data_IF_277469526509
#
_entry.id   IF_277469526509
#
_cell.length_a   1.000
_cell.length_b   1.000
_cell.length_c   1.000
_cell.angle_alpha   90.00
_cell.angle_beta   90.00
_cell.angle_gamma   90.00
#
_symmetry.space_group_name_H-M   'P 1'
#
loop_
_entity.id
_entity.type
_entity.pdbx_description
1 polymer ?
#
# COMPACT_ATOMS: atom_id res chain seq x y z
N UNK A 1 12.32 -35.60 -65.82
CA UNK A 1 12.23 -35.94 -64.50
C UNK A 1 12.83 -34.44 -64.35
N UNK A 2 12.13 -32.89 -64.08
CA UNK A 2 13.17 -31.92 -63.45
C UNK A 2 12.35 -31.51 -62.25
N UNK A 3 13.45 -31.91 -61.27
CA UNK A 3 13.27 -31.52 -59.51
C UNK A 3 13.15 -29.72 -59.17
N UNK A 4 11.66 -29.44 -58.98
CA UNK A 4 12.01 -28.11 -58.53
C UNK A 4 12.47 -27.87 -57.45
N UNK A 5 13.66 -27.23 -56.67
CA UNK A 5 14.01 -26.83 -55.12
C UNK A 5 12.93 -25.91 -55.08
N UNK A 6 12.14 -26.15 -54.01
CA UNK A 6 11.18 -24.60 -53.35
C UNK A 6 12.18 -23.90 -52.23
N UNK A 7 12.92 -22.89 -52.31
CA UNK A 7 13.36 -22.14 -51.60
C UNK A 7 12.61 -22.04 -50.49
N UNK A 8 12.67 -22.14 -49.21
CA UNK A 8 11.97 -22.14 -47.80
C UNK A 8 12.62 -20.70 -47.88
N UNK A 9 12.22 -19.14 -47.67
CA UNK A 9 12.73 -18.34 -47.12
C UNK A 9 11.73 -18.30 -45.36
N UNK A 10 13.15 -18.61 -44.24
CA UNK A 10 12.37 -18.83 -42.73
C UNK A 10 12.75 -17.13 -42.52
N UNK A 11 11.88 -16.59 -42.51
CA UNK A 11 11.85 -15.24 -41.80
C UNK A 11 11.66 -15.39 -40.53
N UNK A 12 12.74 -15.62 -39.55
CA UNK A 12 13.50 -14.55 -38.55
C UNK A 12 12.44 -13.41 -38.14
N UNK A 13 11.82 -13.50 -36.97
CA UNK A 13 11.26 -12.14 -36.22
C UNK A 13 11.81 -12.24 -35.07
N UNK A 14 13.23 -11.10 -35.22
CA UNK A 14 13.78 -10.93 -33.87
C UNK A 14 12.59 -10.06 -32.75
N UNK A 15 11.73 -10.27 -31.98
CA UNK A 15 11.00 -10.14 -31.33
C UNK A 15 12.10 -9.39 -30.18
N UNK A 16 12.63 -7.63 -30.32
CA UNK A 16 13.09 -7.12 -29.20
C UNK A 16 11.81 -6.83 -28.20
N UNK A 17 12.44 -7.71 -27.10
CA UNK A 17 11.61 -7.31 -25.64
C UNK A 17 12.43 -6.21 -25.37
N UNK A 18 11.78 -5.22 -25.03
CA UNK A 18 12.24 -3.75 -24.78
C UNK A 18 11.97 -4.18 -23.00
N UNK A 19 12.97 -3.98 -21.97
CA UNK A 19 12.57 -4.33 -20.85
C UNK A 19 12.61 -3.21 -20.48
N UNK A 20 11.53 -2.53 -20.26
CA UNK A 20 11.27 -1.28 -19.49
C UNK A 20 11.97 -1.06 -18.04
N UNK A 21 12.75 -0.57 -17.80
CA UNK A 21 12.99 -0.64 -16.55
C UNK A 21 11.93 0.21 -16.02
N UNK A 22 11.09 -0.20 -15.03
CA UNK A 22 10.13 0.19 -14.33
C UNK A 22 10.40 1.68 -13.27
N UNK A 23 10.76 3.17 -13.70
CA UNK A 23 11.29 3.62 -12.89
C UNK A 23 10.42 4.22 -11.67
N UNK A 24 11.16 3.79 -10.81
CA UNK A 24 10.44 3.84 -8.82
C UNK A 24 10.15 5.42 -9.14
N UNK A 25 9.08 5.06 -8.36
CA UNK A 25 8.34 6.60 -7.91
C UNK A 25 9.02 6.93 -6.31
N UNK A 26 9.69 7.83 -6.23
CA UNK A 26 10.90 7.72 -4.57
C UNK A 26 9.90 8.71 -4.03
N UNK A 27 9.92 9.24 -2.65
CA UNK A 27 10.02 10.03 -1.53
C UNK A 27 10.55 11.32 -2.69
N UNK A 28 11.75 11.71 -2.92
CA UNK A 28 12.11 12.61 -4.26
C UNK A 28 11.75 13.17 -5.03
N UNK A 29 10.77 12.11 -5.56
CA UNK A 29 10.43 12.51 -7.12
C UNK A 29 8.98 13.38 -6.48
N UNK A 30 8.23 12.35 -5.31
CA UNK A 30 7.04 12.86 -4.60
C UNK A 30 7.45 14.04 -3.78
N UNK A 31 7.92 14.61 -3.68
CA UNK A 31 8.41 16.22 -3.23
C UNK A 31 8.63 16.95 -3.89
N UNK A 32 9.15 16.68 -5.16
CA UNK A 32 9.40 17.36 -6.38
C UNK A 32 7.92 17.27 -7.11
N UNK A 33 7.51 16.59 -7.08
CA UNK A 33 6.20 16.33 -8.05
C UNK A 33 4.71 15.62 -7.15
N UNK A 34 4.20 15.84 -6.28
CA UNK A 34 3.25 15.85 -5.45
C UNK A 34 2.29 15.10 -6.24
N UNK A 35 1.69 13.47 -6.01
CA UNK A 35 1.17 12.77 -6.64
C UNK A 35 -0.07 12.27 -5.90
N UNK A 36 -1.44 12.54 -6.06
CA UNK A 36 -2.51 12.56 -4.96
C UNK A 36 -2.79 13.41 -3.87
N UNK A 37 -3.84 12.51 -3.09
CA UNK A 37 -4.10 13.55 -1.64
C UNK A 37 -4.15 12.14 -0.49
N UNK A 38 -3.89 10.88 -0.71
CA UNK A 38 -3.89 10.02 -0.10
C UNK A 38 -2.50 9.02 0.18
N UNK A 39 -2.22 9.06 1.21
CA UNK A 39 -0.87 8.05 1.18
C UNK A 39 -1.59 6.70 1.50
N UNK A 40 -1.31 5.64 1.16
CA UNK A 40 -1.79 4.69 1.85
C UNK A 40 -0.28 3.25 2.32
N UNK A 41 -0.03 3.45 3.18
CA UNK A 41 1.13 2.28 3.63
C UNK A 41 0.43 0.77 4.40
N UNK A 42 0.98 -0.13 4.12
CA UNK A 42 0.84 -1.23 4.41
C UNK A 42 1.52 -1.54 5.62
N UNK A 43 1.04 -2.14 6.76
CA UNK A 43 1.54 -2.51 7.89
C UNK A 43 2.89 -2.78 7.99
N UNK A 44 3.94 -2.69 8.85
CA UNK A 44 5.08 -2.75 8.97
C UNK A 44 5.31 -4.65 8.91
N UNK A 45 6.57 -5.34 8.49
CA UNK A 45 6.59 -6.61 9.17
C UNK A 45 6.11 -7.66 10.61
N UNK A 46 4.90 -8.43 10.18
CA UNK A 46 4.27 -9.21 10.72
C UNK A 46 4.40 -10.59 10.57
N UNK A 47 5.53 -11.22 11.05
CA UNK A 47 5.75 -12.57 10.43
C UNK A 47 4.54 -13.40 10.47
N UNK A 48 4.57 -14.64 9.95
CA UNK A 48 3.38 -15.43 9.48
C UNK A 48 2.73 -14.95 8.63
N UNK A 49 1.36 -16.14 8.56
CA UNK A 49 -0.18 -15.88 7.23
C UNK A 49 -0.94 -15.68 8.24
N UNK A 50 -1.97 -15.15 7.93
CA UNK A 50 -3.20 -14.70 8.21
C UNK A 50 -3.36 -14.37 9.90
N UNK A 51 -4.54 -13.96 10.30
CA UNK A 51 -4.67 -14.33 12.05
C UNK A 51 -5.28 -15.39 12.40
N UNK A 52 -4.30 -15.83 13.87
CA UNK A 52 -5.00 -16.74 14.65
C UNK A 52 -6.78 -17.14 14.46
N UNK A 53 -6.72 -18.57 14.86
CA UNK A 53 -8.56 -18.48 14.84
C UNK A 53 -9.57 -18.16 16.05
N UNK A 54 -8.57 -17.50 16.91
CA UNK A 54 -9.23 -17.17 18.47
C UNK A 54 -9.28 -15.44 18.21
N UNK A 55 -9.10 -14.96 17.28
CA UNK A 55 -9.02 -13.45 16.58
C UNK A 55 -9.93 -12.96 17.36
N UNK A 56 -9.61 -11.88 17.88
CA UNK A 56 -10.09 -10.88 19.00
C UNK A 56 -9.50 -9.28 18.28
N UNK A 57 -10.57 -8.31 17.90
CA UNK A 57 -9.97 -7.26 17.29
C UNK A 57 -9.65 -6.26 18.60
N UNK A 58 -10.22 -6.48 20.12
CA UNK A 58 -9.66 -5.87 21.14
C UNK A 58 -8.50 -6.08 21.62
N UNK A 59 -8.09 -7.76 21.54
CA UNK A 59 -6.97 -8.36 22.12
C UNK A 59 -6.15 -8.48 21.27
N UNK A 60 -4.64 -8.18 21.30
CA UNK A 60 -3.60 -7.88 20.54
C UNK A 60 -2.72 -9.29 20.59
N UNK A 61 -2.96 -10.09 21.88
CA UNK A 61 -2.10 -11.21 22.07
C UNK A 61 -2.86 -12.34 21.17
N UNK A 62 -4.04 -11.99 20.65
CA UNK A 62 -4.70 -12.86 19.61
C UNK A 62 -4.59 -12.60 17.96
N UNK A 63 -3.64 -11.49 18.07
CA UNK A 63 -3.59 -11.46 16.29
C UNK A 63 -1.92 -11.46 16.03
N UNK A 64 -2.15 -11.79 14.94
CA UNK A 64 -0.93 -11.63 13.97
C UNK A 64 -0.04 -9.96 14.47
N UNK A 65 0.83 -9.66 15.21
CA UNK A 65 1.59 -8.42 15.52
C UNK A 65 2.82 -8.48 14.97
N UNK A 66 3.98 -7.05 15.00
CA UNK A 66 5.19 -6.97 14.21
C UNK A 66 6.21 -7.45 15.63
N UNK A 67 6.86 -7.98 14.83
CA UNK A 67 8.22 -8.32 15.53
C UNK A 67 9.21 -7.08 15.52
N UNK A 68 10.18 -7.40 16.20
CA UNK A 68 11.05 -6.68 16.48
C UNK A 68 11.56 -5.00 14.90
N UNK A 69 11.96 -6.38 13.81
CA UNK A 69 12.44 -6.17 12.93
C UNK A 69 11.57 -5.30 12.00
N UNK A 70 9.84 -5.71 12.36
CA UNK A 70 8.59 -4.63 11.94
C UNK A 70 8.71 -3.63 12.49
N UNK A 71 8.78 -3.05 13.86
CA UNK A 71 9.39 -2.06 14.68
C UNK A 71 9.95 -1.14 13.86
N UNK A 72 10.91 -2.13 14.06
CA UNK A 72 12.22 -0.57 13.33
C UNK A 72 11.86 -0.63 11.97
N UNK A 73 11.47 -1.19 10.99
CA UNK A 73 11.17 -0.72 9.53
C UNK A 73 9.81 0.57 9.62
N UNK A 74 8.79 0.11 10.63
CA UNK A 74 8.24 1.29 11.23
C UNK A 74 8.73 2.50 11.02
N UNK A 75 9.47 2.50 12.14
CA UNK A 75 10.47 3.52 12.52
C UNK A 75 11.29 4.59 11.51
N UNK A 76 12.25 3.91 10.43
CA UNK A 76 12.85 4.46 9.59
C UNK A 76 11.51 4.61 8.56
N UNK A 77 10.55 3.93 8.46
CA UNK A 77 9.66 4.66 7.51
C UNK A 77 9.14 5.99 7.46
N UNK A 78 8.86 6.25 9.04
CA UNK A 78 8.78 7.64 9.49
C UNK A 78 9.74 8.68 9.59
N UNK A 79 10.86 8.25 9.76
CA UNK A 79 12.06 9.31 9.61
C UNK A 79 12.12 9.59 8.33
N UNK A 80 12.00 8.89 7.58
CA UNK A 80 12.22 8.98 5.85
C UNK A 80 11.23 10.02 5.40
N UNK A 81 9.79 9.88 5.79
CA UNK A 81 9.13 10.64 5.63
C UNK A 81 9.10 12.35 6.21
N UNK A 82 9.45 12.03 7.55
CA UNK A 82 10.09 13.45 8.09
C UNK A 82 11.13 14.39 7.62
N UNK A 83 12.11 13.43 7.02
CA UNK A 83 13.22 14.07 6.48
C UNK A 83 12.87 14.68 4.91
N UNK A 84 11.98 14.17 3.95
CA UNK A 84 11.24 14.20 2.98
C UNK A 84 10.64 15.69 3.26
N UNK A 85 10.08 16.28 4.95
CA UNK A 85 9.66 17.32 5.09
C UNK A 85 7.73 16.97 4.58
N UNK A 86 7.15 15.70 4.39
CA UNK A 86 6.01 15.51 4.04
C UNK A 86 5.44 15.51 5.63
N UNK A 87 4.59 16.40 5.47
CA UNK A 87 3.46 16.24 6.87
C UNK A 87 1.74 16.13 6.30
N UNK A 88 1.32 15.19 7.11
CA UNK A 88 -0.34 14.77 6.84
C UNK A 88 -0.71 15.81 7.89
N UNK A 89 -2.03 15.54 7.89
CA UNK A 89 -3.50 16.62 8.72
C UNK A 89 -4.03 15.70 9.15
N UNK A 90 -3.71 13.98 8.60
CA UNK A 90 -4.67 13.38 9.49
C UNK A 90 -3.74 11.94 9.41
N UNK A 91 -4.26 11.02 10.38
CA UNK A 91 -3.52 9.89 10.31
C UNK A 91 -4.44 8.92 10.36
N UNK A 92 -4.97 7.94 9.88
CA UNK A 92 -6.05 6.84 9.90
C UNK A 92 -4.75 5.62 10.21
N UNK A 93 -6.02 4.83 11.01
CA UNK A 93 -5.07 3.61 11.32
C UNK A 93 -6.14 2.56 11.05
N UNK A 94 -6.34 1.06 10.52
CA UNK A 94 -6.97 -0.05 10.96
C UNK A 94 -6.84 -0.25 12.10
N UNK A 95 -7.94 -0.89 12.86
CA UNK A 95 -7.91 -0.87 14.09
C UNK A 95 -7.13 -2.45 14.87
N UNK A 96 -6.89 -3.29 13.42
CA UNK A 96 -5.62 -3.90 13.76
C UNK A 96 -4.20 -3.77 14.33
N UNK A 97 -3.70 -4.53 15.95
CA UNK A 97 -2.92 -4.00 16.51
C UNK A 97 -1.24 -3.93 15.96
N UNK A 98 -1.01 -4.56 14.66
CA UNK A 98 -0.15 -4.39 13.42
C UNK A 98 -0.13 -3.04 12.94
N UNK A 99 -1.47 -2.71 12.45
CA UNK A 99 -1.57 -1.20 11.72
C UNK A 99 -1.26 0.21 13.10
N UNK A 100 -2.44 -0.33 13.81
CA UNK A 100 -1.97 1.07 14.93
C UNK A 100 -0.50 0.88 15.57
N UNK A 101 0.44 -0.20 15.84
CA UNK A 101 1.81 -0.36 16.29
C UNK A 101 3.02 0.34 14.80
N UNK A 102 2.50 -0.23 13.96
CA UNK A 102 3.19 0.84 12.59
C UNK A 102 3.01 1.92 12.25
N UNK A 103 1.82 2.96 12.73
CA UNK A 103 1.24 3.77 12.74
C UNK A 103 2.25 4.59 13.91
N UNK A 104 2.02 4.06 14.98
CA UNK A 104 3.17 4.57 16.60
C UNK A 104 4.34 4.69 16.49
N UNK A 105 5.05 3.53 15.55
CA UNK A 105 6.53 3.68 15.35
C UNK A 105 6.94 4.59 14.52
N UNK A 106 5.92 4.60 13.25
CA UNK A 106 6.20 6.12 12.26
C UNK A 106 5.79 7.46 13.02
N UNK A 107 5.34 7.34 13.88
CA UNK A 107 5.66 8.74 15.00
C UNK A 107 5.08 9.85 14.02
N UNK A 108 4.15 10.18 13.54
CA UNK A 108 3.78 11.21 12.58
C UNK A 108 3.22 12.23 12.63
N UNK A 109 2.05 11.59 14.24
CA UNK A 109 1.09 12.51 14.57
C UNK A 109 0.09 12.03 15.33
N UNK A 110 -1.31 12.68 15.64
CA UNK A 110 -2.10 11.98 15.87
C UNK A 110 -2.61 10.78 14.95
N UNK A 111 -3.04 9.31 15.57
CA UNK A 111 -3.78 8.94 14.93
C UNK A 111 -5.46 8.62 15.51
N UNK A 112 -5.70 8.23 14.03
CA UNK A 112 -7.37 7.83 14.37
C UNK A 112 -7.65 6.55 13.80
N UNK A 113 -8.78 5.96 14.30
CA UNK A 113 -8.98 4.29 13.96
C UNK A 113 -10.25 4.79 13.10
N UNK A 114 -10.15 4.32 11.86
CA UNK A 114 -10.67 4.16 10.85
C UNK A 114 -10.83 2.41 10.13
N UNK A 115 -12.57 1.89 10.63
CA UNK A 115 -12.79 0.59 10.68
C UNK A 115 -12.78 0.33 8.73
N UNK A 116 -12.96 1.36 8.24
CA UNK A 116 -12.50 1.11 6.49
C UNK A 116 -11.39 0.71 6.43
N UNK A 117 -10.60 0.88 7.20
CA UNK A 117 -9.06 0.36 6.88
C UNK A 117 -8.95 -1.19 7.25
N UNK A 118 -9.55 -1.86 7.89
CA UNK A 118 -9.72 -3.02 8.78
C UNK A 118 -9.02 -4.02 7.37
N UNK A 119 -9.00 -5.36 7.67
CA UNK A 119 -8.97 -6.62 6.98
C UNK A 119 -10.04 -7.50 6.72
N UNK A 120 -9.94 -7.33 5.43
CA UNK A 120 -10.62 -8.57 5.18
C UNK A 120 -10.32 -9.72 4.35
N UNK A 121 -9.08 -9.94 4.56
CA UNK A 121 -8.29 -11.48 4.88
C UNK A 121 -8.99 -12.17 5.34
N UNK A 122 -9.08 -13.76 4.76
CA UNK A 122 -9.61 -14.92 4.98
C UNK A 122 -11.35 -14.81 5.77
N UNK A 123 -11.87 -13.64 5.65
CA UNK A 123 -13.68 -13.34 5.74
C UNK A 123 -13.50 -12.63 6.73
N UNK A 124 -12.62 -12.33 7.80
CA UNK A 124 -12.61 -11.90 9.78
C UNK A 124 -13.36 -10.45 9.26
N UNK A 125 -13.34 -9.74 8.40
CA UNK A 125 -14.69 -8.34 8.15
C UNK A 125 -15.03 -8.63 7.40
N UNK A 126 -16.37 -8.33 6.78
CA UNK A 126 -17.02 -8.23 5.70
C UNK A 126 -16.56 -7.10 4.73
N UNK A 127 -16.35 -7.88 3.44
CA UNK A 127 -15.44 -7.11 2.47
C UNK A 127 -16.00 -6.12 2.35
N UNK A 128 -17.70 -5.98 1.53
CA UNK A 128 -18.38 -4.94 1.37
C UNK A 128 -18.63 -3.47 2.23
N UNK A 129 -19.00 -4.13 3.52
CA UNK A 129 -18.93 -3.34 4.30
C UNK A 129 -17.73 -2.47 4.74
N UNK A 130 -16.37 -2.87 4.67
CA UNK A 130 -15.80 -2.35 5.27
C UNK A 130 -15.06 -1.55 4.07
N UNK A 131 -15.07 -1.80 2.67
CA UNK A 131 -15.04 -1.17 1.53
C UNK A 131 -15.87 0.16 1.72
N UNK A 132 -16.69 -0.54 1.63
CA UNK A 132 -17.96 1.19 1.81
C UNK A 132 -17.97 2.24 2.93
N UNK A 133 -17.59 1.90 4.07
CA UNK A 133 -17.05 2.68 4.55
C UNK A 133 -15.87 3.22 4.56
N UNK A 134 -14.67 2.85 3.66
CA UNK A 134 -13.70 3.44 3.34
C UNK A 134 -13.94 4.39 2.34
N UNK A 135 -14.91 4.24 1.25
CA UNK A 135 -15.40 5.06 0.21
C UNK A 135 -16.20 6.25 0.96
N UNK A 136 -16.77 6.19 1.63
CA UNK A 136 -17.09 7.21 2.70
C UNK A 136 -16.09 8.19 2.98
N UNK A 137 -15.15 8.01 3.65
CA UNK A 137 -13.70 8.22 4.35
C UNK A 137 -13.18 8.75 3.09
N UNK A 138 -12.93 8.31 1.65
CA UNK A 138 -12.03 8.95 0.89
C UNK A 138 -12.97 9.85 0.16
N UNK A 139 -14.02 10.28 0.20
CA UNK A 139 -14.92 11.06 -0.49
C UNK A 139 -15.34 12.23 0.42
N UNK A 140 -15.03 11.94 1.83
CA UNK A 140 -14.58 13.07 2.55
C UNK A 140 -13.29 14.13 2.58
N UNK A 141 -12.37 13.43 2.42
CA UNK A 141 -11.24 13.78 1.97
C UNK A 141 -11.19 14.65 1.19
N UNK A 142 -11.53 13.71 -0.40
CA UNK A 142 -11.42 14.13 -2.03
C UNK A 142 -12.04 16.08 -1.38
N UNK A 143 -12.95 16.16 -0.81
CA UNK A 143 -13.67 17.66 -0.75
C UNK A 143 -12.47 19.12 -0.19
N UNK A 144 -11.71 18.41 0.69
CA UNK A 144 -10.81 18.62 1.44
C UNK A 144 -9.52 18.91 0.69
N UNK A 145 -9.09 18.20 -0.52
CA UNK A 145 -7.76 18.72 -0.95
C UNK A 145 -5.93 18.55 0.02
N UNK A 146 -6.46 17.65 1.41
CA UNK A 146 -5.21 17.59 2.17
C UNK A 146 -4.74 16.11 2.16
N UNK A 147 -3.58 16.20 2.24
CA UNK A 147 -3.09 15.22 2.43
C UNK A 147 -3.05 14.24 3.90
N UNK A 148 -3.66 12.91 3.47
CA UNK A 148 -3.87 11.93 4.42
C UNK A 148 -2.81 10.85 4.94
N UNK A 149 -2.27 10.34 5.87
CA UNK A 149 -1.98 8.90 6.14
C UNK A 149 -2.89 7.84 6.06
N UNK A 150 -2.89 6.86 5.73
CA UNK A 150 -3.56 5.71 6.27
C UNK A 150 -2.65 4.38 6.30
N UNK A 151 -2.90 4.07 7.22
CA UNK A 151 -2.28 2.77 7.57
C UNK A 151 -2.71 1.10 7.70
N UNK A 152 -2.37 0.67 6.96
CA UNK A 152 -3.52 -0.36 6.62
C UNK A 152 -2.78 -2.04 5.61
N UNK A 153 -4.21 -2.87 5.10
CA UNK A 153 -3.55 -4.26 4.90
C UNK A 153 -3.11 -4.12 3.53
N UNK A 154 -2.74 -5.00 2.92
CA UNK A 154 -2.37 -5.37 1.43
C UNK A 154 -3.85 -5.75 0.82
N UNK A 155 -4.74 -6.93 1.58
CA UNK A 155 -6.31 -6.75 0.72
C UNK A 155 -6.65 -5.04 0.71
N UNK A 156 -6.71 -4.63 1.61
CA UNK A 156 -7.76 -2.92 1.43
C UNK A 156 -6.60 -2.25 0.38
N UNK A 157 -5.03 -1.97 0.35
CA UNK A 157 -4.92 -1.15 -0.35
C UNK A 157 -4.70 -1.62 -1.91
N UNK A 158 -5.19 -3.14 -2.24
CA UNK A 158 -5.00 -3.65 -3.65
C UNK A 158 -6.55 -3.61 -4.12
N UNK A 159 -7.18 -3.66 -3.53
CA UNK A 159 -8.72 -3.36 -3.80
C UNK A 159 -9.16 -1.79 -3.87
N UNK A 160 -8.47 -0.86 -3.51
CA UNK A 160 -8.71 0.44 -3.83
C UNK A 160 -8.01 1.12 -4.77
N UNK A 161 -6.83 0.40 -4.97
CA UNK A 161 -5.55 0.83 -5.64
C UNK A 161 -5.19 0.12 -7.25
N UNK A 162 -6.33 -1.46 -6.94
CA UNK A 162 -5.48 -2.48 -7.87
C UNK A 162 -3.73 -2.51 -7.37
N UNK A 163 -2.92 -2.04 -6.86
CA UNK A 163 -1.50 -1.99 -6.65
C UNK A 163 -1.54 -3.17 -5.12
N UNK A 164 -0.56 -4.08 -5.42
CA UNK A 164 -0.23 -5.37 -3.95
C UNK A 164 1.57 -4.53 -3.83
N UNK A 165 1.57 -4.16 -2.39
CA UNK A 165 2.71 -3.81 -1.71
C UNK A 165 2.91 -5.23 -1.19
N UNK A 166 4.40 -5.12 -0.79
CA UNK A 166 4.90 -5.64 0.35
C UNK A 166 4.40 -4.48 2.29
N UNK A 167 4.85 -5.53 2.80
CA UNK A 167 4.86 -4.77 4.39
C UNK A 167 6.08 -3.93 4.44
N UNK A 168 5.22 -2.69 5.00
CA UNK A 168 5.56 -0.83 5.01
C UNK A 168 5.91 -0.24 3.76
N UNK A 169 5.26 -1.24 2.56
CA UNK A 169 5.37 -0.69 0.99
C UNK A 169 3.88 0.28 1.12
N UNK A 170 4.31 1.13 -0.03
CA UNK A 170 3.29 2.36 0.15
C UNK A 170 2.90 2.68 -1.00
N UNK A 171 1.80 3.36 -1.25
CA UNK A 171 0.92 3.48 -2.52
C UNK A 171 0.77 5.02 -2.33
N UNK A 172 0.78 5.69 -3.30
CA UNK A 172 -0.32 7.78 -3.12
C UNK A 172 -1.00 7.16 -4.00
N UNK A 173 -2.35 7.40 -3.39
CA UNK A 173 -3.57 7.57 -4.29
C UNK A 173 -4.14 9.02 -4.42
N UNK A 174 -5.09 9.05 -5.96
CA UNK A 174 -5.36 10.46 -6.12
C UNK A 174 -7.04 10.39 -6.09
N UNK A 175 -7.86 10.97 -4.96
CA UNK A 175 -9.08 10.85 -4.84
C UNK A 175 -10.03 11.06 -5.73
N UNK A 176 -9.46 12.01 -6.19
CA UNK A 176 -10.35 12.41 -7.81
C UNK A 176 -10.12 12.27 -8.92
N UNK A 177 -9.11 11.42 -9.39
CA UNK A 177 -8.99 10.73 -10.50
C UNK A 177 -8.71 8.96 -10.21
N UNK A 178 -8.76 8.44 -9.00
CA UNK A 178 -9.14 7.40 -8.76
C UNK A 178 -7.84 7.05 -9.22
N UNK A 179 -6.92 7.06 -9.92
CA UNK A 179 -4.95 7.14 -9.63
C UNK A 179 -4.29 6.35 -8.77
N UNK A 180 -3.33 5.29 -8.82
CA UNK A 180 -2.51 5.12 -7.97
C UNK A 180 -1.00 4.95 -8.80
N UNK A 181 -0.10 5.38 -7.85
CA UNK A 181 1.32 5.05 -7.77
C UNK A 181 2.09 4.60 -6.69
N UNK A 182 2.93 3.39 -6.93
CA UNK A 182 3.83 3.06 -5.78
C UNK A 182 4.81 3.90 -5.18
N UNK A 183 4.91 4.05 -4.25
CA UNK A 183 5.69 4.87 -3.54
C UNK A 183 6.68 3.89 -3.00
N UNK A 184 8.13 4.29 -3.68
CA UNK A 184 9.30 3.89 -2.86
C UNK A 184 9.58 4.82 -1.52
N UNK A 185 9.55 4.51 0.03
CA UNK A 185 9.91 5.24 0.89
C UNK A 185 11.17 4.37 1.64
N UNK A 186 11.38 3.20 1.31
CA UNK A 186 12.51 2.43 2.03
C UNK A 186 13.42 2.03 0.26
N UNK A 187 14.63 2.42 0.57
CA UNK A 187 15.53 1.99 -0.31
C UNK A 187 15.84 0.31 0.02
#
# INVERSE_FOLDING_TARGET
MKTKIRNIFILAVIIFSKSGFAISYTLDDYTKNPFGNILFVRHALAPGYGDPQNFDLNECSTQRNLNGIGREQAYRIGENIKEAGIKFLKIYSSQWCRCMETAEYMNLGKITVEPGLNSFFQGIMPKEKTLSILRERLKSIEAKQQLVLMVTHQVTITAVTGITVSSGGAVAFNTKSGESKELMILD
#
